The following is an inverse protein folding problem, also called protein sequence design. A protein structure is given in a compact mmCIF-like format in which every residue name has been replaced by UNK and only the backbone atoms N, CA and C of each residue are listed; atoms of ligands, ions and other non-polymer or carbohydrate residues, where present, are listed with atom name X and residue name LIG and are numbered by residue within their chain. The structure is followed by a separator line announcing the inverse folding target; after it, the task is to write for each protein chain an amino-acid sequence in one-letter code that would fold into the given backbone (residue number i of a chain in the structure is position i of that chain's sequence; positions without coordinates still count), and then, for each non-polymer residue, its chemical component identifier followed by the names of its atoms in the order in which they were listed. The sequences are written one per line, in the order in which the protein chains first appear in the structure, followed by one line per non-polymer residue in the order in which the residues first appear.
data_IF_210418573609
#
_entry.id   IF_210418573609
#
_cell.length_a   1.000
_cell.length_b   1.000
_cell.length_c   1.000
_cell.angle_alpha   90.00
_cell.angle_beta   90.00
_cell.angle_gamma   90.00
#
_symmetry.space_group_name_H-M   'P 1'
#
loop_
_entity.id
_entity.type
_entity.pdbx_description
1 polymer ?
#
# COMPACT_ATOMS: atom_id res chain seq x y z
N UNK A 1 -8.73 16.30 -14.87
CA UNK A 1 -8.30 15.34 -14.25
C UNK A 1 -9.32 14.27 -14.32
N UNK A 2 -9.08 13.15 -15.41
CA UNK A 2 -10.33 12.13 -15.97
C UNK A 2 -10.76 11.66 -14.86
N UNK A 3 -12.44 11.71 -14.66
CA UNK A 3 -13.37 11.22 -13.58
C UNK A 3 -13.00 10.05 -13.40
N UNK A 4 -12.88 9.09 -12.68
CA UNK A 4 -12.44 7.51 -12.39
C UNK A 4 -14.06 7.09 -12.42
N UNK A 5 -14.02 6.13 -13.48
CA UNK A 5 -14.85 5.20 -14.29
C UNK A 5 -15.89 4.25 -13.19
N UNK A 6 -15.44 4.06 -12.04
CA UNK A 6 -15.86 2.81 -10.91
C UNK A 6 -15.63 3.31 -9.68
N UNK A 7 -17.38 4.08 -9.10
CA UNK A 7 -17.74 4.14 -8.13
C UNK A 7 -17.27 4.85 -7.00
N UNK A 8 -17.82 4.88 -6.01
CA UNK A 8 -17.42 6.07 -4.88
C UNK A 8 -16.64 5.26 -3.65
N UNK A 9 -15.48 5.27 -4.04
CA UNK A 9 -14.49 4.16 -3.17
C UNK A 9 -14.49 5.29 -1.86
N UNK A 10 -14.52 6.23 -1.73
CA UNK A 10 -14.56 7.22 -0.82
C UNK A 10 -15.62 6.63 0.31
N UNK A 11 -16.73 6.68 -0.33
CA UNK A 11 -17.86 6.54 0.29
C UNK A 11 -18.13 5.00 1.01
N UNK A 12 -17.62 3.97 0.04
CA UNK A 12 -17.63 2.27 0.88
C UNK A 12 -16.35 2.85 1.52
N UNK A 13 -15.18 3.22 1.67
CA UNK A 13 -14.20 3.02 2.69
C UNK A 13 -14.75 3.77 4.07
N UNK A 14 -15.45 4.55 4.04
CA UNK A 14 -16.55 5.71 5.29
C UNK A 14 -16.95 4.04 6.15
N UNK A 15 -18.32 4.05 4.63
CA UNK A 15 -18.90 2.56 5.34
C UNK A 15 -18.21 1.63 6.22
N UNK A 16 -16.83 1.11 5.52
CA UNK A 16 -16.06 0.08 6.08
C UNK A 16 -15.83 0.31 7.64
N UNK A 17 -15.54 1.61 7.69
CA UNK A 17 -15.00 2.19 9.18
C UNK A 17 -16.01 2.45 10.15
N UNK A 18 -17.34 2.73 9.88
CA UNK A 18 -18.22 2.69 10.29
C UNK A 18 -19.01 1.78 10.92
N UNK A 19 -19.16 0.37 9.55
CA UNK A 19 -19.30 -0.82 10.38
C UNK A 19 -18.18 -1.74 10.97
N UNK A 20 -17.22 -1.16 11.07
CA UNK A 20 -16.46 -2.05 12.04
C UNK A 20 -16.15 -0.90 13.04
N UNK A 21 -16.16 0.18 13.76
CA UNK A 21 -15.96 0.98 14.54
C UNK A 21 -17.96 0.48 15.13
N UNK A 22 -18.87 0.09 14.88
CA UNK A 22 -20.11 -0.01 15.54
C UNK A 22 -19.64 -1.29 16.06
N UNK A 23 -19.27 -2.29 15.39
CA UNK A 23 -18.32 -3.56 16.21
C UNK A 23 -17.64 -3.68 17.28
N UNK A 24 -16.23 -2.73 17.17
CA UNK A 24 -15.20 -2.74 18.05
C UNK A 24 -15.55 -1.62 18.97
N UNK A 25 -16.06 -0.64 18.86
CA UNK A 25 -15.90 0.58 19.66
C UNK A 25 -17.39 1.40 19.61
N UNK A 26 -18.37 0.91 20.16
CA UNK A 26 -19.46 1.72 20.26
C UNK A 26 -20.11 2.62 20.51
N UNK A 27 -19.04 3.06 20.88
CA UNK A 27 -19.15 4.59 22.37
C UNK A 27 -18.28 5.22 21.62
N UNK A 28 -17.86 5.53 20.26
CA UNK A 28 -17.17 6.06 19.15
C UNK A 28 -17.79 6.80 18.88
N UNK A 29 -17.77 8.40 19.21
CA UNK A 29 -17.97 9.70 19.04
C UNK A 29 -17.02 10.71 18.04
N UNK A 30 -17.95 11.33 17.26
CA UNK A 30 -16.53 11.90 15.95
C UNK A 30 -16.73 12.64 16.99
N UNK A 31 -14.98 13.68 17.09
CA UNK A 31 -14.12 14.57 17.92
C UNK A 31 -15.02 15.87 17.04
N UNK A 32 -15.75 16.54 17.96
CA UNK A 32 -16.41 18.41 17.07
C UNK A 32 -14.86 19.01 16.92
N UNK A 33 -15.16 19.42 15.81
CA UNK A 33 -14.25 20.27 14.81
C UNK A 33 -14.45 21.62 15.59
N UNK A 34 -13.37 22.51 15.16
CA UNK A 34 -12.90 23.74 16.07
C UNK A 34 -13.82 24.60 15.07
N UNK A 35 -14.63 25.88 15.66
CA UNK A 35 -15.70 26.52 14.72
C UNK A 35 -14.73 26.85 13.71
N UNK A 36 -13.66 27.15 13.22
CA UNK A 36 -12.77 28.23 11.71
C UNK A 36 -12.67 26.52 11.09
N UNK A 37 -13.32 25.36 10.84
CA UNK A 37 -13.36 24.24 10.23
C UNK A 37 -14.67 23.96 9.67
N UNK A 38 -15.52 23.89 10.88
CA UNK A 38 -17.03 23.64 10.65
C UNK A 38 -17.87 23.86 9.47
N UNK A 39 -17.09 25.31 8.49
CA UNK A 39 -17.70 25.48 6.93
C UNK A 39 -17.61 24.65 5.84
N UNK A 40 -16.20 24.17 6.32
CA UNK A 40 -15.12 23.29 5.15
C UNK A 40 -15.32 22.22 5.35
N UNK A 41 -16.31 21.39 4.38
CA UNK A 41 -16.74 19.78 4.32
C UNK A 41 -15.75 18.95 3.90
N UNK A 42 -14.86 19.50 2.75
CA UNK A 42 -13.30 18.95 2.39
C UNK A 42 -12.48 18.46 3.71
N UNK A 43 -12.18 19.17 4.66
CA UNK A 43 -11.62 19.20 5.62
C UNK A 43 -12.33 18.06 6.71
N UNK A 44 -14.02 18.63 6.65
CA UNK A 44 -14.75 17.91 8.05
C UNK A 44 -14.74 16.53 7.43
N UNK A 45 -14.88 15.89 6.01
CA UNK A 45 -14.69 14.56 5.75
C UNK A 45 -13.58 14.20 5.91
N UNK A 46 -12.53 14.65 6.02
CA UNK A 46 -11.06 13.84 5.88
C UNK A 46 -10.94 14.06 7.40
N UNK A 47 -11.35 14.95 8.25
CA UNK A 47 -11.16 15.02 9.59
C UNK A 47 -12.16 13.20 10.30
N UNK A 48 -12.55 13.32 10.29
CA UNK A 48 -13.88 12.36 10.26
C UNK A 48 -13.25 10.83 9.86
N UNK A 49 -12.91 10.71 8.37
CA UNK A 49 -11.95 9.39 8.28
C UNK A 49 -11.12 9.50 9.22
N UNK A 50 -9.82 10.22 9.28
CA UNK A 50 -8.79 10.36 9.91
C UNK A 50 -9.43 9.78 11.66
N UNK A 51 -10.15 10.67 12.31
CA UNK A 51 -11.03 10.33 13.27
C UNK A 51 -11.02 8.75 13.69
N UNK A 52 -11.89 8.04 12.54
CA UNK A 52 -12.04 6.87 12.46
C UNK A 52 -11.24 5.93 12.47
N UNK A 53 -9.97 5.78 11.28
CA UNK A 53 -8.33 5.27 11.17
C UNK A 53 -8.17 5.12 12.62
N UNK A 54 -7.88 5.96 13.12
CA UNK A 54 -7.02 6.54 14.36
C UNK A 54 -7.90 5.38 15.96
N UNK A 55 -8.95 5.66 15.69
CA UNK A 55 -9.17 5.05 16.96
C UNK A 55 -9.47 3.45 16.37
N UNK A 56 -10.01 3.07 15.38
CA UNK A 56 -9.95 1.82 15.01
C UNK A 56 -8.81 0.93 14.92
N UNK A 57 -7.38 2.25 14.69
CA UNK A 57 -5.67 1.32 14.94
C UNK A 57 -5.25 1.37 16.26
N UNK A 58 -6.06 2.06 17.10
CA UNK A 58 -5.85 1.88 18.59
C UNK A 58 -6.36 1.05 19.26
N UNK A 59 -7.77 0.91 18.37
CA UNK A 59 -8.06 -0.51 19.26
C UNK A 59 -7.60 -1.54 18.62
N UNK A 60 -7.50 -1.95 17.26
CA UNK A 60 -6.49 -3.14 17.05
C UNK A 60 -5.54 -3.41 17.36
N UNK A 61 -4.75 -2.44 17.77
CA UNK A 61 -3.41 -2.46 18.31
C UNK A 61 -3.39 -2.73 19.77
N UNK A 62 -4.01 -2.55 20.43
CA UNK A 62 -4.77 -3.02 22.11
C UNK A 62 -5.26 -4.51 21.92
N UNK A 63 -5.72 -4.77 21.00
CA UNK A 63 -6.54 -6.17 20.76
C UNK A 63 -5.92 -7.37 19.82
N UNK A 64 -5.03 -7.43 19.46
CA UNK A 64 -4.07 -8.29 18.24
C UNK A 64 -5.35 -9.64 17.97
N UNK A 65 -5.98 -10.25 19.10
CA UNK A 65 -6.34 -11.50 18.66
C UNK A 65 -7.63 -11.13 17.81
N UNK A 66 -8.03 -9.65 18.09
CA UNK A 66 -9.46 -9.66 17.65
C UNK A 66 -9.26 -8.82 16.26
N UNK A 67 -7.86 -8.42 16.13
CA UNK A 67 -7.55 -7.54 14.85
C UNK A 67 -7.06 -9.14 14.07
N UNK A 68 -6.57 -10.07 14.38
CA UNK A 68 -6.64 -11.69 13.65
C UNK A 68 -7.85 -11.68 12.87
N UNK A 69 -8.77 -11.17 14.12
CA UNK A 69 -9.99 -12.21 13.24
C UNK A 69 -10.50 -11.18 12.92
N UNK A 70 -10.56 -10.29 12.36
CA UNK A 70 -11.47 -9.12 11.63
C UNK A 70 -10.25 -8.52 10.69
N UNK A 71 -8.95 -9.48 10.15
CA UNK A 71 -8.10 -9.27 9.31
C UNK A 71 -8.99 -8.91 7.85
N UNK A 72 -9.58 -9.58 7.70
CA UNK A 72 -10.46 -9.49 6.45
C UNK A 72 -11.53 -8.77 6.05
N UNK A 73 -12.22 -7.95 6.94
CA UNK A 73 -12.83 -7.06 6.75
C UNK A 73 -11.85 -5.65 6.82
N UNK A 74 -10.66 -5.35 8.08
CA UNK A 74 -9.66 -4.46 8.01
C UNK A 74 -8.95 -3.88 6.61
N UNK A 75 -8.36 -5.41 6.17
CA UNK A 75 -7.62 -5.43 4.72
C UNK A 75 -8.85 -5.02 3.35
N UNK A 76 -10.20 -5.43 3.77
CA UNK A 76 -11.16 -4.53 2.76
C UNK A 76 -10.96 -2.90 2.80
N UNK A 77 -11.33 -2.53 4.11
CA UNK A 77 -11.70 -1.44 4.30
C UNK A 77 -10.20 -0.83 3.67
N UNK A 78 -8.66 -0.78 3.82
CA UNK A 78 -7.32 -0.62 3.62
C UNK A 78 -7.61 -0.33 1.69
N UNK A 79 -7.93 -1.22 1.27
CA UNK A 79 -7.94 -1.14 -0.44
C UNK A 79 -9.15 -0.63 -0.87
N UNK A 80 -9.73 0.49 -0.22
CA UNK A 80 -10.52 1.48 -0.28
C UNK A 80 -10.08 2.61 0.15
N UNK A 81 -8.81 2.78 0.95
CA UNK A 81 -8.62 4.34 0.93
C UNK A 81 -7.38 4.78 0.36
N UNK A 82 -8.10 6.11 -0.10
CA UNK A 82 -7.06 6.72 -1.07
C UNK A 82 -5.80 7.50 -0.10
N UNK A 83 -5.86 7.73 0.77
CA UNK A 83 -4.48 8.35 1.86
C UNK A 83 -3.92 7.45 1.88
N UNK A 84 -2.76 7.56 1.02
CA UNK A 84 -1.64 6.83 1.09
C UNK A 84 -0.75 7.07 2.31
N UNK A 85 -0.49 8.41 3.01
CA UNK A 85 0.50 8.52 3.99
C UNK A 85 -0.76 8.08 5.38
N UNK A 86 -1.95 7.73 5.05
CA UNK A 86 -3.12 7.67 6.37
C UNK A 86 -3.02 5.99 6.64
N UNK A 87 -2.90 5.17 5.38
CA UNK A 87 -3.51 3.85 5.70
C UNK A 87 -2.66 3.20 6.16
N UNK A 88 -1.22 3.66 6.70
CA UNK A 88 0.00 2.85 7.48
C UNK A 88 -0.98 2.57 8.93
N UNK A 89 -2.24 3.35 9.62
CA UNK A 89 -2.53 2.84 10.57
C UNK A 89 -3.14 1.76 10.46
N UNK A 90 -4.03 1.44 9.63
CA UNK A 90 -4.83 0.07 9.38
C UNK A 90 -3.66 -1.13 8.83
N UNK A 91 -2.78 -0.65 8.11
CA UNK A 91 -1.66 -1.53 7.70
C UNK A 91 -0.86 -2.66 8.97
N UNK A 92 -0.49 -1.39 9.75
CA UNK A 92 0.57 -1.72 10.69
C UNK A 92 -0.19 -2.87 11.72
N UNK A 93 -1.04 -2.49 12.35
CA UNK A 93 -1.65 -3.44 13.47
C UNK A 93 -1.92 -4.66 12.36
N UNK A 94 -2.50 -5.04 11.45
CA UNK A 94 -2.45 -6.24 10.41
C UNK A 94 -1.22 -6.89 10.32
N UNK A 95 -0.48 -6.19 10.12
CA UNK A 95 1.31 -6.65 9.97
C UNK A 95 1.55 -7.60 11.33
N UNK A 96 1.04 -7.03 12.59
CA UNK A 96 1.55 -7.46 13.87
C UNK A 96 0.66 -8.51 13.90
N UNK A 97 -0.68 -8.50 13.68
CA UNK A 97 -1.68 -9.47 14.32
C UNK A 97 -1.90 -10.65 13.42
N UNK A 98 -1.53 -10.47 11.88
CA UNK A 98 -1.72 -11.62 10.63
C UNK A 98 -0.52 -12.05 10.37
N UNK A 99 0.86 -11.21 10.16
CA UNK A 99 2.18 -11.41 9.83
C UNK A 99 2.03 -10.59 8.56
N UNK A 100 2.98 -10.25 8.06
CA UNK A 100 3.62 -9.91 6.47
C UNK A 100 3.32 -10.23 5.46
N UNK A 101 3.43 -11.79 5.59
CA UNK A 101 3.32 -12.77 4.02
C UNK A 101 1.53 -12.35 3.55
N UNK A 102 0.29 -12.57 5.04
CA UNK A 102 -1.05 -12.91 4.58
C UNK A 102 -1.14 -11.47 3.90
N UNK A 103 -0.76 -10.24 4.77
CA UNK A 103 -1.30 -9.20 4.05
C UNK A 103 -0.92 -8.48 2.93
N UNK A 104 0.65 -9.53 2.41
CA UNK A 104 1.13 -8.82 0.84
C UNK A 104 0.39 -9.36 0.17
N UNK A 105 -0.17 -10.80 0.36
CA UNK A 105 -1.12 -11.87 -0.25
C UNK A 105 -2.56 -11.16 -0.56
N UNK A 106 -3.06 -11.08 0.55
CA UNK A 106 -3.40 -10.10 0.14
C UNK A 106 -3.92 -8.91 -0.80
N UNK A 107 -2.89 -8.04 -0.52
CA UNK A 107 -2.84 -6.91 -1.26
C UNK A 107 -2.21 -7.29 -2.92
N UNK A 108 -1.68 -8.29 -3.32
CA UNK A 108 -1.57 -8.97 -4.17
C UNK A 108 -2.80 -9.25 -5.05
N UNK A 109 -3.09 -9.93 -4.36
CA UNK A 109 -4.71 -10.52 -4.89
C UNK A 109 -5.68 -9.52 -5.45
N UNK A 110 -5.99 -8.61 -4.91
CA UNK A 110 -6.41 -7.11 -5.12
C UNK A 110 -5.98 -6.40 -6.68
N UNK A 111 -4.06 -6.49 -6.53
CA UNK A 111 -4.12 -6.13 -7.50
C UNK A 111 -4.19 -6.96 -8.51
N UNK A 112 -4.13 -7.84 -8.52
CA UNK A 112 -4.54 -9.03 -9.62
C UNK A 112 -6.32 -8.89 -10.64
N UNK A 113 -6.53 -8.88 -9.27
CA UNK A 113 -8.16 -9.26 -9.56
C UNK A 113 -9.52 -8.07 -9.12
N UNK A 114 -8.77 -7.42 -8.33
CA UNK A 114 -10.04 -6.64 -7.90
C UNK A 114 -10.12 -5.18 -8.53
N UNK A 115 -11.20 -4.67 -8.18
CA UNK A 115 -11.74 -3.16 -9.29
C UNK A 115 -10.35 -1.91 -9.38
N UNK A 116 -10.54 -1.57 -10.27
CA UNK A 116 -9.69 -0.81 -11.13
C UNK A 116 -8.97 0.12 -9.68
N UNK A 117 -9.63 0.89 -9.15
CA UNK A 117 -9.82 1.89 -7.78
C UNK A 117 -8.86 0.99 -6.71
N UNK A 118 -9.26 -0.43 -6.64
CA UNK A 118 -8.89 -0.77 -5.53
C UNK A 118 -7.69 -1.20 -5.36
N UNK A 119 -7.16 -1.75 -6.82
CA UNK A 119 -5.98 -1.87 -7.50
C UNK A 119 -4.87 -1.15 -7.09
N UNK A 120 -5.11 0.43 -7.47
CA UNK A 120 -4.33 1.38 -6.80
C UNK A 120 -4.31 1.58 -5.30
N UNK A 121 -5.52 1.41 -4.73
CA UNK A 121 -5.39 1.98 -3.02
C UNK A 121 -4.24 0.38 -2.54
N UNK A 122 -4.58 -0.67 -3.12
CA UNK A 122 -3.51 -1.99 -2.58
C UNK A 122 -2.17 -1.65 -3.38
N UNK A 123 -1.89 -0.88 -4.38
CA UNK A 123 -0.73 -0.79 -4.37
C UNK A 123 0.06 0.63 -3.72
N UNK A 124 -0.81 1.66 -3.17
CA UNK A 124 -0.37 2.62 -2.04
C UNK A 124 -0.71 1.84 -0.47
N UNK A 125 -0.78 0.63 -0.20
CA UNK A 125 -0.55 0.14 0.97
C UNK A 125 0.03 -0.55 0.97
N UNK A 126 0.46 -1.35 -0.38
CA UNK A 126 1.82 -2.15 -0.69
C UNK A 126 2.98 -1.44 0.00
N UNK A 127 3.38 -0.28 0.42
CA UNK A 127 4.35 0.49 0.74
C UNK A 127 4.69 0.43 2.07
N UNK A 128 3.56 0.39 2.70
CA UNK A 128 3.64 -0.05 4.40
C UNK A 128 4.01 -1.12 4.70
N UNK A 129 3.30 -2.31 3.61
CA UNK A 129 3.46 -3.54 4.08
C UNK A 129 4.88 -4.30 3.82
N UNK A 130 5.88 -3.50 3.25
CA UNK A 130 7.43 -4.09 3.10
C UNK A 130 7.97 -4.29 4.16
N UNK A 131 8.89 -5.26 3.83
CA UNK A 131 9.57 -5.36 5.14
C UNK A 131 10.78 -4.38 4.79
N UNK A 132 11.47 -3.72 6.16
CA UNK A 132 12.49 -2.82 6.50
C UNK A 132 14.14 -3.46 6.78
N UNK A 133 14.82 -2.85 5.21
CA UNK A 133 16.60 -3.26 5.48
C UNK A 133 16.62 -2.64 6.82
N UNK A 134 17.69 -3.09 7.73
CA UNK A 134 17.63 -2.05 8.80
C UNK A 134 19.52 -1.93 8.65
N UNK A 135 20.31 -0.94 8.89
CA UNK A 135 21.45 -1.01 8.63
C UNK A 135 22.06 -0.32 10.04
N UNK A 136 23.39 -1.22 9.91
CA UNK A 136 23.73 -0.94 11.44
C UNK A 136 24.15 0.91 11.48
N UNK A 137 24.75 1.27 10.38
CA UNK A 137 25.12 2.62 10.35
C UNK A 137 25.04 2.88 9.02
N UNK A 138 25.02 4.20 8.99
CA UNK A 138 24.89 4.74 6.87
C UNK A 138 26.16 4.26 6.43
N UNK A 139 27.34 3.98 6.77
CA UNK A 139 28.87 3.16 6.40
C UNK A 139 28.25 2.04 5.88
N UNK A 140 27.28 1.70 6.21
CA UNK A 140 26.80 0.14 5.97
C UNK A 140 26.28 -0.12 4.85
N UNK A 141 25.40 1.54 4.46
CA UNK A 141 24.50 1.67 3.10
C UNK A 141 25.26 1.17 1.71
N UNK A 142 26.13 1.70 1.60
CA UNK A 142 27.24 1.10 -0.07
C UNK A 142 27.76 -0.28 -0.01
N UNK A 143 27.66 -1.11 1.58
CA UNK A 143 28.50 -2.03 0.98
C UNK A 143 26.89 -3.24 1.14
N UNK A 144 25.62 -2.44 1.35
CA UNK A 144 24.58 -3.04 1.25
C UNK A 144 24.23 -4.41 1.98
N UNK A 145 24.76 -4.25 3.28
CA UNK A 145 24.34 -5.50 4.47
C UNK A 145 23.90 -4.65 5.35
N UNK A 146 22.52 -5.39 5.38
CA UNK A 146 21.67 -5.04 6.69
C UNK A 146 22.00 -6.12 7.71
N UNK A 147 20.85 -5.67 8.83
CA UNK A 147 20.81 -6.34 10.00
C UNK A 147 20.65 -7.87 9.75
N UNK A 148 21.04 -9.00 10.20
CA UNK A 148 20.63 -10.47 9.82
C UNK A 148 19.16 -10.27 10.51
N UNK A 149 18.44 -9.92 11.38
CA UNK A 149 17.12 -10.23 11.64
C UNK A 149 16.48 -9.25 10.42
N UNK A 150 16.72 -7.91 9.96
CA UNK A 150 16.04 -7.40 9.07
C UNK A 150 16.44 -8.11 7.48
N UNK A 151 17.53 -8.83 7.22
CA UNK A 151 17.68 -9.82 6.03
C UNK A 151 16.27 -10.68 6.00
N UNK A 152 16.55 -11.42 7.15
CA UNK A 152 15.78 -12.40 7.29
C UNK A 152 13.97 -12.38 7.21
N UNK A 153 13.69 -11.36 7.52
CA UNK A 153 12.20 -10.78 7.14
C UNK A 153 12.24 -10.30 5.84
N UNK A 154 12.79 -9.80 5.36
CA UNK A 154 13.20 -9.42 3.68
C UNK A 154 13.03 -10.61 2.95
N UNK A 155 13.84 -11.63 3.27
CA UNK A 155 13.61 -13.09 2.49
C UNK A 155 12.55 -13.72 2.74
N UNK A 156 11.97 -14.19 3.77
CA UNK A 156 10.46 -14.71 4.19
C UNK A 156 9.87 -14.17 3.29
N UNK A 157 9.33 -12.79 2.53
CA UNK A 157 8.65 -12.33 1.60
C UNK A 157 9.29 -12.06 0.38
N UNK A 158 10.34 -12.54 -0.02
CA UNK A 158 11.20 -12.40 -1.52
C UNK A 158 10.61 -12.94 -2.61
N UNK A 159 10.21 -14.02 -2.50
CA UNK A 159 8.72 -14.51 -3.23
C UNK A 159 7.49 -13.59 -3.63
N UNK A 160 6.81 -12.91 -2.72
CA UNK A 160 5.82 -12.00 -2.95
C UNK A 160 6.22 -10.77 -3.94
N UNK A 161 7.41 -10.09 -3.71
CA UNK A 161 7.89 -9.47 -4.40
C UNK A 161 8.09 -9.76 -6.01
N UNK A 162 8.06 -10.42 -6.25
CA UNK A 162 8.30 -11.04 -8.03
C UNK A 162 6.92 -11.10 -8.13
N UNK A 163 5.93 -11.98 -7.72
CA UNK A 163 4.25 -12.01 -7.44
C UNK A 163 3.87 -10.37 -7.66
N UNK A 164 4.24 -9.34 -6.88
CA UNK A 164 3.65 -8.16 -7.09
C UNK A 164 4.22 -6.92 -7.80
N UNK A 165 5.06 -7.44 -8.53
CA UNK A 165 5.88 -6.64 -9.57
C UNK A 165 4.88 -7.60 -10.78
N UNK A 166 4.82 -8.78 -11.10
CA UNK A 166 4.12 -9.39 -12.27
C UNK A 166 3.15 -8.70 -11.99
N UNK A 167 2.07 -8.66 -11.10
CA UNK A 167 1.26 -8.21 -10.70
C UNK A 167 0.30 -6.83 -11.23
N UNK A 168 1.69 -5.92 -10.91
CA UNK A 168 1.55 -4.68 -11.16
C UNK A 168 1.68 -4.66 -12.97
N UNK A 169 2.83 -5.37 -13.56
CA UNK A 169 3.09 -5.17 -14.88
C UNK A 169 1.80 -5.62 -15.68
N UNK A 170 0.86 -6.35 -15.19
CA UNK A 170 0.00 -7.10 -16.15
C UNK A 170 -1.52 -6.08 -15.68
N UNK A 171 -1.63 -5.52 -14.46
CA UNK A 171 -2.38 -4.14 -14.50
C UNK A 171 -2.12 -2.98 -15.19
N UNK A 172 -0.75 -2.64 -15.55
CA UNK A 172 -0.52 -1.86 -16.13
C UNK A 172 -0.73 -1.82 -17.36
N UNK A 173 -0.92 -2.76 -18.03
CA UNK A 173 -0.57 -2.68 -19.32
C UNK A 173 -2.54 -3.07 -19.83
N UNK A 174 -2.87 -3.79 -18.91
CA UNK A 174 -4.53 -3.91 -19.18
C UNK A 174 -5.31 -2.74 -18.52
N UNK A 175 -4.65 -1.39 -17.87
CA UNK A 175 -5.42 -0.54 -17.64
C UNK A 175 -5.67 0.38 -18.83
N UNK A 176 -6.32 1.35 -19.09
CA UNK A 176 -6.29 2.02 -20.33
C UNK A 176 -6.45 3.75 -19.40
N UNK A 177 -6.45 3.69 -18.19
CA UNK A 177 -6.73 4.61 -17.50
C UNK A 177 -5.45 5.36 -16.99
N UNK A 178 -4.83 6.65 -17.89
CA UNK A 178 -3.70 6.65 -17.32
C UNK A 178 -3.30 7.15 -15.94
N UNK A 179 -4.24 8.03 -15.03
CA UNK A 179 -3.87 8.08 -13.50
C UNK A 179 -3.69 6.93 -12.63
N UNK A 180 -4.35 5.86 -13.17
CA UNK A 180 -4.17 4.67 -12.69
C UNK A 180 -2.68 4.10 -13.16
N UNK A 181 -2.48 4.05 -14.15
CA UNK A 181 -1.28 3.87 -14.97
C UNK A 181 -0.08 3.96 -14.18
N UNK A 182 0.13 5.52 -13.40
CA UNK A 182 0.85 6.12 -12.61
C UNK A 182 0.91 5.33 -11.46
N UNK A 183 0.20 4.82 -10.45
CA UNK A 183 0.34 4.29 -9.56
C UNK A 183 0.97 2.82 -9.85
N UNK A 184 0.20 2.29 -10.81
CA UNK A 184 0.36 0.92 -11.26
C UNK A 184 1.93 0.50 -11.32
N UNK A 185 2.43 1.61 -12.24
CA UNK A 185 4.40 1.71 -12.64
C UNK A 185 5.17 2.12 -11.96
N UNK A 186 4.60 2.12 -10.45
CA UNK A 186 5.67 2.40 -9.08
C UNK A 186 6.18 1.16 -8.80
N UNK A 187 4.95 0.17 -8.86
CA UNK A 187 5.44 -1.87 -8.02
C UNK A 187 5.91 -2.05 -9.02
N UNK A 188 6.36 -1.69 -10.45
CA UNK A 188 7.21 -2.84 -11.51
C UNK A 188 8.37 -2.33 -11.64
N UNK A 189 9.15 -2.79 -12.59
CA UNK A 189 10.53 -2.17 -13.40
C UNK A 189 10.85 -3.09 -14.81
N UNK A 190 10.83 -2.01 -15.68
CA UNK A 190 11.10 -2.87 -17.52
C UNK A 190 12.30 -3.19 -17.51
N UNK A 191 13.18 -4.18 -16.62
CA UNK A 191 14.41 -5.04 -16.57
C UNK A 191 13.64 -6.20 -16.76
N UNK A 192 13.73 -6.92 -18.09
CA UNK A 192 13.31 -8.13 -18.61
C UNK A 192 13.80 -9.83 -17.41
N UNK A 193 15.12 -9.17 -16.60
CA UNK A 193 15.68 -10.06 -15.77
C UNK A 193 14.95 -10.09 -14.61
N UNK A 194 14.44 -9.56 -14.61
CA UNK A 194 13.30 -9.59 -13.38
C UNK A 194 12.18 -10.40 -13.47
N UNK A 195 11.49 -10.97 -14.83
CA UNK A 195 10.47 -11.77 -15.04
C UNK A 195 10.84 -12.74 -15.82
N UNK A 196 10.26 -14.28 -15.78
CA UNK A 196 10.20 -15.34 -16.94
C UNK A 196 9.66 -14.86 -18.19
N UNK A 197 10.11 -16.11 -19.04
CA UNK A 197 10.09 -15.82 -20.24
C UNK A 197 8.66 -15.71 -20.98
N UNK A 198 7.61 -15.73 -19.84
CA UNK A 198 6.13 -15.74 -20.50
C UNK A 198 5.66 -14.29 -20.20
N UNK A 199 6.71 -13.40 -19.38
CA UNK A 199 6.00 -12.07 -18.88
C UNK A 199 6.87 -11.13 -20.02
N UNK A 200 7.77 -11.59 -20.63
CA UNK A 200 8.77 -10.42 -21.68
C UNK A 200 7.95 -10.09 -22.64
N UNK A 201 6.81 -10.59 -22.85
CA UNK A 201 5.92 -9.45 -23.79
C UNK A 201 5.29 -8.47 -23.25
N UNK A 202 4.71 -8.56 -22.17
CA UNK A 202 4.23 -7.56 -21.23
C UNK A 202 4.99 -6.71 -21.09
N UNK A 203 6.26 -6.92 -20.61
CA UNK A 203 7.82 -5.96 -20.48
C UNK A 203 7.95 -5.17 -21.76
N UNK A 204 7.79 -5.36 -22.86
CA UNK A 204 7.69 -4.79 -24.35
C UNK A 204 6.55 -3.92 -24.48
N UNK A 205 5.41 -4.67 -24.21
CA UNK A 205 4.00 -3.67 -24.23
C UNK A 205 3.63 -2.71 -23.08
N UNK A 206 4.62 -2.80 -21.94
CA UNK A 206 4.64 -1.66 -21.03
C UNK A 206 5.95 -0.88 -20.83
N UNK A 207 6.94 -0.91 -21.95
CA UNK A 207 8.06 0.00 -22.16
C UNK A 207 7.22 0.74 -23.64
N UNK A 208 6.43 -0.15 -24.39
CA UNK A 208 5.35 1.03 -25.53
C UNK A 208 4.53 1.75 -25.49
N UNK A 209 3.85 1.97 -24.15
CA UNK A 209 3.05 2.41 -23.48
C UNK A 209 3.87 3.93 -22.53
N UNK A 210 4.95 3.53 -21.47
CA UNK A 210 5.74 4.07 -21.09
C UNK A 210 6.33 5.47 -22.26
N UNK A 211 7.14 5.09 -23.22
CA UNK A 211 7.60 5.82 -24.57
C UNK A 211 6.44 6.39 -24.60
N UNK A 212 5.32 5.87 -25.12
CA UNK A 212 4.55 7.00 -25.75
C UNK A 212 3.95 7.75 -25.30
N UNK A 213 4.48 8.41 -23.54
CA UNK A 213 3.99 9.57 -22.99
C UNK A 213 5.24 9.41 -21.53
N UNK A 214 6.61 10.11 -22.12
CA UNK A 214 7.57 9.66 -21.56
C UNK A 214 7.56 10.63 -20.40
N UNK A 215 7.09 11.54 -20.28
CA UNK A 215 6.54 13.00 -19.29
C UNK A 215 6.08 12.40 -17.96
N UNK A 216 4.83 11.74 -18.22
CA UNK A 216 4.56 11.12 -17.33
C UNK A 216 5.01 9.57 -17.14
N UNK A 217 5.41 8.98 -17.46
CA UNK A 217 6.46 7.50 -17.24
C UNK A 217 7.70 7.75 -16.87
N UNK A 218 8.31 9.49 -16.77
CA UNK A 218 9.59 9.37 -16.58
C UNK A 218 10.48 8.30 -15.55
N UNK A 219 10.00 8.14 -14.35
CA UNK A 219 10.51 7.50 -13.50
C UNK A 219 10.72 6.09 -13.57
N UNK A 220 9.30 5.27 -14.34
CA UNK A 220 9.30 4.05 -14.94
C UNK A 220 10.33 3.39 -15.90
N UNK A 221 10.51 4.67 -16.93
CA UNK A 221 11.74 4.43 -17.68
C UNK A 221 12.67 4.56 -17.22
N UNK A 222 13.73 5.07 -16.35
CA UNK A 222 14.58 5.17 -15.53
C UNK A 222 14.96 4.89 -14.40
N UNK A 223 13.90 3.84 -13.93
CA UNK A 223 14.09 2.87 -12.71
C UNK A 223 14.84 1.38 -13.12
N UNK A 224 15.95 1.12 -12.70
CA UNK A 224 17.15 0.37 -12.71
C UNK A 224 16.95 -0.59 -11.12
N UNK A 225 16.35 -0.13 -10.21
CA UNK A 225 16.17 -0.57 -8.93
C UNK A 225 15.00 -1.00 -8.77
N UNK A 226 14.35 -2.34 -8.19
CA UNK A 226 13.14 -2.36 -7.76
C UNK A 226 12.20 -1.55 -7.33
N UNK A 227 13.07 -0.58 -6.07
CA UNK A 227 12.55 -0.01 -4.84
C UNK A 227 11.51 -0.25 -4.10
N UNK A 228 11.58 -2.48 -3.75
CA UNK A 228 10.36 -2.83 -3.17
C UNK A 228 11.02 -2.89 -1.94
N UNK A 229 12.44 -2.52 -1.76
CA UNK A 229 13.07 -2.55 0.18
C UNK A 229 13.12 -1.30 0.56
N UNK A 230 12.33 -1.18 1.85
CA UNK A 230 12.54 0.48 2.56
C UNK A 230 13.92 0.17 3.85
N UNK A 231 14.92 0.94 3.67
CA UNK A 231 15.70 1.12 4.03
C UNK A 231 16.09 1.90 5.42
N UNK A 232 16.32 1.50 6.43
CA UNK A 232 16.40 2.41 7.64
C UNK A 232 17.88 1.93 8.14
N UNK A 233 18.37 3.04 9.05
CA UNK A 233 19.45 3.13 10.03
C UNK A 233 19.01 2.89 11.30
N UNK A 234 20.13 1.99 12.23
CA UNK A 234 19.27 1.45 13.22
C UNK A 234 19.42 2.83 14.30
N UNK A 235 18.27 2.91 15.20
CA UNK A 235 18.58 3.96 16.35
C UNK A 235 19.68 3.92 17.31
N UNK A 236 20.43 5.10 17.80
CA UNK A 236 21.69 4.66 18.18
C UNK A 236 21.24 4.23 19.72
N UNK A 237 20.09 4.32 20.15
CA UNK A 237 19.36 3.91 21.59
C UNK A 237 19.33 2.22 21.90
N UNK A 238 19.76 1.49 20.95
CA UNK A 238 19.35 0.07 20.89
C UNK A 238 20.74 -0.65 20.80
N UNK A 239 22.24 0.20 20.64
CA UNK A 239 23.51 -0.39 20.43
C UNK A 239 24.20 -0.90 22.10
#
# INVERSE_FOLDING_TARGET
MDAWVDGDLAGEFERQLDDLLAELNSDWAEPELPPRFASNESFRRYHRRNGKRWQLARVLRERPDLAATLAGQVLAAVVCDEDVAANRQLIEPMLTAVGRRRVQEYLISVVTSGPLLQRVCAVRAWYWSQAVLVYESPEALPSRQPTTGSQAQDDEVADLRAWYRAACLTAFVECDHNTTREWLARGFILDESFYPSNLQGRVAAARAIAESDPVRFKELIVKTTDGTNLAAIRPADDR
#
